data_IF_439846635377
#
_entry.id   IF_439846635377
#
_cell.length_a   1.000
_cell.length_b   1.000
_cell.length_c   1.000
_cell.angle_alpha   90.00
_cell.angle_beta   90.00
_cell.angle_gamma   90.00
#
_symmetry.space_group_name_H-M   'P 1'
#
loop_
_entity.id
_entity.type
_entity.pdbx_description
1 polymer ?
#
# COMPACT_ATOMS: atom_id res chain seq x y z
N UNK A 1 -5.64 0.90 27.94
CA UNK A 1 -4.87 0.22 26.72
C UNK A 1 -5.44 -1.01 27.04
N UNK A 2 -5.28 -1.68 25.67
CA UNK A 2 -5.61 -3.02 25.22
C UNK A 2 -4.41 -3.48 24.64
N UNK A 3 -4.61 -5.04 24.34
CA UNK A 3 -3.96 -5.94 23.58
C UNK A 3 -4.79 -6.14 22.20
N UNK A 4 -4.35 -6.17 21.11
CA UNK A 4 -4.45 -6.52 19.97
C UNK A 4 -3.63 -7.17 18.54
N UNK A 5 -4.70 -8.45 18.47
CA UNK A 5 -3.57 -8.80 17.41
C UNK A 5 -4.17 -8.94 15.98
N UNK A 6 -3.17 -8.13 15.23
CA UNK A 6 -3.98 -8.17 13.65
C UNK A 6 -3.05 -9.47 13.06
N UNK A 7 -4.01 -10.06 12.13
CA UNK A 7 -3.69 -11.47 10.91
C UNK A 7 -3.54 -10.68 10.27
N UNK A 8 -2.24 -10.56 9.04
CA UNK A 8 -2.15 -10.23 7.86
C UNK A 8 -1.75 -8.72 7.98
N UNK A 9 -0.33 -8.49 7.37
CA UNK A 9 0.06 -7.42 6.75
C UNK A 9 0.06 -6.46 5.35
N UNK A 10 -1.37 -7.09 4.90
CA UNK A 10 -1.52 -6.10 3.36
C UNK A 10 -1.90 -4.80 3.64
N UNK A 11 -1.98 -3.84 2.65
CA UNK A 11 -2.78 -2.54 3.11
C UNK A 11 -3.62 -2.17 4.23
N UNK A 12 -4.78 -3.17 4.33
CA UNK A 12 -5.43 -3.15 5.70
C UNK A 12 -5.07 -3.92 6.48
N UNK A 13 -4.58 -4.43 7.11
CA UNK A 13 -3.81 -4.81 8.23
C UNK A 13 -2.96 -4.17 8.78
N UNK A 14 -1.93 -3.88 7.77
CA UNK A 14 -0.83 -2.78 7.99
C UNK A 14 -1.59 -1.26 8.91
N UNK A 15 -2.67 -0.83 8.11
CA UNK A 15 -3.44 0.47 8.51
C UNK A 15 -4.01 0.58 9.25
N UNK A 16 -4.86 -0.51 9.74
CA UNK A 16 -5.48 -0.74 11.28
C UNK A 16 -4.90 -0.67 12.41
N UNK A 17 -3.50 -1.85 12.27
CA UNK A 17 -2.49 -1.74 13.52
C UNK A 17 -1.82 -0.39 13.66
N UNK A 18 -1.12 0.43 12.72
CA UNK A 18 -0.96 1.34 12.67
C UNK A 18 -1.49 2.56 13.67
N UNK A 19 -2.81 2.30 12.99
CA UNK A 19 -4.07 3.07 14.14
C UNK A 19 -4.04 2.51 15.51
N UNK A 20 -4.17 1.70 15.64
CA UNK A 20 -4.25 0.91 16.67
C UNK A 20 -3.00 1.15 17.92
N UNK A 21 -2.04 1.40 17.23
CA UNK A 21 -1.03 1.57 18.15
C UNK A 21 -0.84 2.78 18.96
N UNK A 22 -1.19 3.29 18.60
CA UNK A 22 -1.33 4.93 18.80
C UNK A 22 -1.52 5.17 20.34
N UNK A 23 -2.75 4.63 20.88
CA UNK A 23 -3.18 3.43 22.05
C UNK A 23 -2.78 2.23 22.57
N UNK A 24 -2.79 1.74 21.76
CA UNK A 24 -2.82 0.06 22.29
C UNK A 24 -1.79 -0.32 22.07
N UNK A 25 -0.99 -1.66 22.39
CA UNK A 25 -0.04 -2.89 22.14
C UNK A 25 -0.67 -3.70 20.99
N UNK A 26 -0.35 -3.73 19.85
CA UNK A 26 -0.64 -4.68 18.60
C UNK A 26 0.66 -5.29 18.51
N UNK A 27 0.15 -6.39 18.08
CA UNK A 27 1.03 -7.44 17.64
C UNK A 27 0.76 -7.99 15.66
N UNK A 28 1.63 -7.74 14.82
CA UNK A 28 1.11 -7.96 13.58
C UNK A 28 1.83 -9.38 13.13
N UNK A 29 0.85 -9.78 12.46
CA UNK A 29 1.15 -11.11 12.18
C UNK A 29 0.77 -11.45 10.43
N UNK A 30 1.64 -12.40 9.89
CA UNK A 30 1.70 -12.69 8.73
C UNK A 30 2.61 -13.76 8.23
N UNK A 31 1.92 -14.62 7.18
CA UNK A 31 2.49 -15.46 7.31
C UNK A 31 3.64 -15.52 5.84
N UNK A 32 3.85 -14.47 5.31
CA UNK A 32 4.65 -13.87 4.01
C UNK A 32 5.89 -13.54 4.89
N UNK A 33 7.02 -13.18 4.37
CA UNK A 33 8.34 -12.83 4.48
C UNK A 33 8.22 -11.15 5.10
N UNK A 34 7.57 -11.01 3.99
CA UNK A 34 8.05 -8.83 4.16
C UNK A 34 6.49 -8.30 4.69
N UNK A 35 5.87 -7.18 4.79
CA UNK A 35 4.44 -6.85 4.68
C UNK A 35 4.19 -6.62 3.03
N UNK A 36 3.20 -5.93 2.97
CA UNK A 36 2.25 -5.45 2.08
C UNK A 36 1.26 -5.59 0.88
N UNK A 37 1.33 -7.09 0.94
CA UNK A 37 0.59 -8.03 0.34
C UNK A 37 0.57 -8.17 -1.08
N UNK A 38 -0.75 -7.47 -1.67
CA UNK A 38 -0.73 -7.47 -3.05
C UNK A 38 0.18 -6.19 -3.40
N UNK A 39 0.50 -5.24 -2.56
CA UNK A 39 1.31 -4.13 -2.57
C UNK A 39 2.05 -4.35 -2.16
N UNK A 40 3.39 -5.45 -3.05
CA UNK A 40 4.29 -5.25 -2.64
C UNK A 40 5.90 -4.99 -3.50
N UNK A 41 6.78 -4.86 -3.04
CA UNK A 41 7.77 -4.57 -3.93
C UNK A 41 9.01 -5.65 -4.36
N UNK A 42 9.35 -6.31 -5.40
CA UNK A 42 10.41 -6.87 -5.56
C UNK A 42 12.02 -6.99 -5.74
N UNK A 43 12.41 -7.10 -4.88
CA UNK A 43 13.88 -6.43 -5.12
C UNK A 43 14.81 -7.64 -5.73
N UNK A 44 15.43 -7.13 -7.00
CA UNK A 44 16.50 -7.62 -7.96
C UNK A 44 17.66 -8.07 -7.54
N UNK A 45 18.01 -6.72 -6.99
CA UNK A 45 19.69 -7.04 -5.92
C UNK A 45 19.32 -5.27 -5.37
N UNK A 46 20.99 -4.86 -4.96
CA UNK A 46 20.95 -4.14 -4.13
C UNK A 46 20.02 -2.50 -3.95
N UNK A 47 20.24 -2.71 -5.68
CA UNK A 47 20.18 -1.45 -5.69
C UNK A 47 18.93 -1.11 -6.99
N UNK A 48 18.40 -2.42 -7.33
CA UNK A 48 17.36 -2.47 -8.19
C UNK A 48 16.02 -3.46 -7.44
N UNK A 49 15.08 -2.72 -7.80
CA UNK A 49 13.84 -3.50 -7.44
C UNK A 49 12.32 -3.25 -8.72
N UNK A 50 11.26 -4.02 -8.37
CA UNK A 50 10.25 -3.12 -8.89
C UNK A 50 8.99 -3.54 -7.73
N UNK A 51 8.24 -2.23 -8.27
CA UNK A 51 6.92 -2.37 -7.49
C UNK A 51 6.03 -3.69 -8.26
N UNK A 52 5.40 -5.03 -7.50
CA UNK A 52 4.82 -5.82 -7.99
C UNK A 52 3.51 -5.99 -7.64
N UNK A 53 2.45 -6.98 -8.23
CA UNK A 53 1.12 -6.85 -7.84
C UNK A 53 0.71 -5.46 -8.03
N UNK A 54 0.17 -4.57 -7.43
CA UNK A 54 -0.33 -3.48 -7.77
C UNK A 54 0.43 -2.73 -8.34
N UNK A 55 -0.21 -2.28 -9.40
CA UNK A 55 0.78 -1.50 -10.17
C UNK A 55 0.66 0.46 -9.93
N UNK A 56 -0.52 0.25 -9.62
CA UNK A 56 -0.78 1.86 -9.47
C UNK A 56 -2.00 1.96 -8.64
N UNK A 57 -2.39 3.04 -7.96
CA UNK A 57 -3.82 3.55 -7.28
C UNK A 57 -4.25 4.78 -7.81
N UNK A 58 -5.93 4.33 -8.00
CA UNK A 58 -6.67 5.55 -8.19
C UNK A 58 -7.44 5.92 -7.18
N UNK A 59 -7.39 6.66 -6.66
CA UNK A 59 -8.97 6.98 -5.62
C UNK A 59 -9.79 7.56 -6.20
N UNK A 60 -10.89 7.09 -5.60
CA UNK A 60 -12.59 7.06 -6.01
C UNK A 60 -12.82 7.88 -4.90
N UNK A 61 -12.74 8.30 -3.63
CA UNK A 61 -13.37 8.63 -2.86
C UNK A 61 -12.51 10.12 -2.48
N UNK A 62 -13.17 11.36 -1.61
CA UNK A 62 -12.19 12.14 -1.49
C UNK A 62 -11.22 12.06 0.04
N UNK A 63 -12.05 10.98 0.96
CA UNK A 63 -11.37 10.58 2.29
C UNK A 63 -10.09 9.92 1.71
N UNK A 64 -9.91 9.08 1.04
CA UNK A 64 -8.91 7.78 0.02
C UNK A 64 -7.83 8.81 -0.38
N UNK A 65 -8.36 9.52 -1.43
CA UNK A 65 -7.39 11.03 -1.82
C UNK A 65 -6.42 11.53 -0.83
N UNK A 66 -7.43 11.70 0.50
CA UNK A 66 -6.13 12.87 1.45
C UNK A 66 -5.55 11.42 2.49
N UNK A 67 -5.82 10.36 2.46
CA UNK A 67 -5.29 9.32 2.60
C UNK A 67 -3.91 9.61 2.06
N UNK A 68 -3.81 9.06 1.12
CA UNK A 68 -3.20 9.25 -0.14
C UNK A 68 -1.43 10.02 -0.25
N UNK A 69 -2.48 11.73 -0.24
CA UNK A 69 -1.74 12.70 0.17
C UNK A 69 -0.65 13.02 1.16
N UNK A 70 -1.02 12.06 2.55
CA UNK A 70 -0.37 12.20 3.71
C UNK A 70 0.94 10.85 3.21
N UNK A 71 0.03 9.93 2.77
CA UNK A 71 1.58 9.00 2.34
C UNK A 71 2.44 9.95 1.26
N UNK A 72 1.95 10.63 0.12
CA UNK A 72 2.88 11.05 -0.31
C UNK A 72 3.72 11.76 -0.05
N UNK A 73 3.52 12.97 1.56
CA UNK A 73 4.22 13.74 2.08
C UNK A 73 5.25 13.36 2.12
N UNK A 74 5.24 12.16 3.02
CA UNK A 74 5.98 10.83 3.90
C UNK A 74 6.99 10.32 3.27
N UNK A 75 6.65 10.96 1.55
CA UNK A 75 7.42 10.01 0.86
C UNK A 75 7.35 8.37 0.29
N UNK A 76 5.85 8.11 0.67
CA UNK A 76 5.91 6.51 0.74
C UNK A 76 5.03 6.33 -0.84
N UNK A 77 4.90 7.26 -1.23
CA UNK A 77 4.44 7.30 -2.69
C UNK A 77 4.44 8.03 -3.27
N UNK A 78 4.18 8.14 -4.56
CA UNK A 78 4.88 9.26 -5.84
C UNK A 78 3.78 9.47 -6.57
N UNK A 79 3.42 10.62 -7.03
CA UNK A 79 2.53 10.88 -8.23
C UNK A 79 3.28 9.93 -9.32
N UNK A 80 2.41 9.31 -10.32
CA UNK A 80 3.01 8.73 -11.63
C UNK A 80 2.57 9.36 -12.43
N UNK A 81 3.33 10.39 -13.00
CA UNK A 81 3.49 11.02 -14.18
C UNK A 81 3.79 10.70 -15.64
N UNK A 82 3.06 10.90 -16.04
CA UNK A 82 3.64 10.61 -18.00
C UNK A 82 1.95 10.61 -18.32
N UNK A 83 2.15 10.07 -19.69
CA UNK A 83 0.80 9.25 -20.56
C UNK A 83 0.52 7.44 -19.96
N UNK A 84 -0.70 7.62 -19.27
CA UNK A 84 -1.17 6.37 -19.50
C UNK A 84 -1.85 5.72 -20.29
N UNK A 85 -2.36 4.59 -20.99
CA UNK A 85 -2.93 4.18 -21.98
C UNK A 85 -3.68 2.98 -21.31
N UNK A 86 -5.16 2.52 -21.38
CA UNK A 86 -5.80 1.69 -21.66
C UNK A 86 -5.89 1.03 -22.53
N UNK A 87 -5.34 -0.07 -22.56
CA UNK A 87 -6.23 -0.72 -23.88
C UNK A 87 -7.51 -1.88 -23.22
N UNK A 88 -8.52 -1.85 -24.42
CA UNK A 88 -9.14 -3.05 -23.91
C UNK A 88 -10.09 -3.71 -25.27
N UNK A 89 -10.64 -4.14 -25.44
CA UNK A 89 -11.30 -4.89 -26.42
C UNK A 89 -11.53 -3.92 -27.48
N UNK A 90 -12.15 -2.99 -27.08
CA UNK A 90 -12.62 -1.87 -28.36
C UNK A 90 -12.69 -0.79 -28.12
N UNK A 91 -11.35 -0.32 -27.44
CA UNK A 91 -11.17 1.21 -27.47
C UNK A 91 -9.97 0.85 -26.68
N UNK A 92 -9.43 2.44 -27.05
CA UNK A 92 -7.99 2.89 -26.37
C UNK A 92 -8.10 3.94 -25.50
N UNK A 93 -7.56 4.27 -24.07
CA UNK A 93 -7.51 5.43 -23.67
C UNK A 93 -6.38 5.69 -23.05
#
# INVERSE_FOLDING_TARGET
>A
MSNFCVIGSGISGATIANLLSKKNSVDLFDKARGPGGRASFKRLDETKGFDHGTQYISPKTLAFKRFLEKLIKKKVLKNWRGKHLFLNRNKKE
#
